data_IF_330936928016
#
_entry.id   IF_330936928016
#
_cell.length_a   1.000
_cell.length_b   1.000
_cell.length_c   1.000
_cell.angle_alpha   90.00
_cell.angle_beta   90.00
_cell.angle_gamma   90.00
#
_symmetry.space_group_name_H-M   'P 1'
#
loop_
_entity.id
_entity.type
_entity.pdbx_description
1 polymer ?
#
# COMPACT_ATOMS: atom_id res chain seq x y z
N UNK A 1 25.78 -42.09 12.15
CA UNK A 1 24.99 -42.71 11.26
C UNK A 1 24.22 -41.36 10.78
N UNK A 2 23.70 -41.91 8.90
CA UNK A 2 23.18 -39.99 8.52
C UNK A 2 21.92 -39.85 9.42
N UNK A 3 21.67 -38.49 9.00
CA UNK A 3 20.28 -37.83 9.66
C UNK A 3 19.54 -38.33 8.32
N UNK A 4 18.77 -38.83 9.43
CA UNK A 4 17.19 -39.44 8.46
C UNK A 4 16.51 -38.62 8.08
N UNK A 5 15.52 -38.27 6.64
CA UNK A 5 14.82 -37.78 6.11
C UNK A 5 13.82 -37.55 7.30
N UNK A 6 13.26 -36.39 7.05
CA UNK A 6 11.93 -36.22 7.67
C UNK A 6 10.61 -37.61 7.55
N UNK A 7 10.30 -37.37 6.25
CA UNK A 7 9.85 -38.60 6.19
C UNK A 7 9.52 -39.86 6.51
N UNK A 8 10.98 -40.57 6.83
CA UNK A 8 11.32 -41.66 7.47
C UNK A 8 10.71 -41.55 9.27
N UNK A 9 10.75 -40.37 9.69
CA UNK A 9 10.43 -39.94 10.93
C UNK A 9 9.15 -39.71 11.44
N UNK A 10 8.78 -37.99 11.16
CA UNK A 10 7.94 -37.47 11.05
C UNK A 10 7.20 -36.97 10.13
N UNK A 11 6.10 -37.43 9.07
CA UNK A 11 5.39 -37.02 8.25
C UNK A 11 3.75 -36.32 8.94
N UNK A 12 3.43 -35.30 8.80
CA UNK A 12 2.07 -34.66 9.41
C UNK A 12 0.98 -35.14 8.91
N UNK A 13 0.22 -36.41 8.92
CA UNK A 13 -0.28 -37.44 7.64
C UNK A 13 -1.92 -37.24 8.06
N UNK A 14 -2.06 -36.60 9.29
CA UNK A 14 -3.55 -35.68 9.52
C UNK A 14 -3.91 -34.64 9.15
N UNK A 15 -2.52 -33.79 8.66
CA UNK A 15 -2.93 -32.25 8.48
C UNK A 15 -2.44 -32.34 6.97
N UNK A 16 -2.07 -33.56 6.24
CA UNK A 16 -1.71 -33.37 4.43
C UNK A 16 -3.45 -34.39 4.20
N UNK A 17 -3.77 -35.05 4.82
CA UNK A 17 -4.96 -35.38 4.61
C UNK A 17 -6.20 -34.58 4.05
N UNK A 18 -6.09 -33.76 5.50
CA UNK A 18 -7.16 -32.61 5.84
C UNK A 18 -7.33 -31.77 4.53
N UNK A 19 -5.51 -31.13 4.19
CA UNK A 19 -5.95 -30.13 3.15
C UNK A 19 -5.73 -30.73 1.76
N UNK A 20 -5.27 -32.19 1.70
CA UNK A 20 -5.70 -33.50 0.50
C UNK A 20 -7.37 -33.27 0.18
N UNK A 21 -8.17 -33.52 1.20
CA UNK A 21 -9.72 -33.32 0.91
C UNK A 21 -10.48 -32.37 0.40
N UNK A 22 -9.42 -31.02 1.25
CA UNK A 22 -10.01 -29.65 0.36
C UNK A 22 -9.55 -29.72 -0.72
N UNK A 23 -8.82 -29.94 -1.36
CA UNK A 23 -8.01 -29.66 -2.66
C UNK A 23 -8.77 -30.71 -3.91
N UNK A 24 -9.46 -32.14 -2.92
CA UNK A 24 -10.57 -32.89 -4.12
C UNK A 24 -11.67 -31.82 -3.92
N UNK A 25 -12.41 -31.20 -2.56
CA UNK A 25 -13.46 -30.62 -2.78
C UNK A 25 -14.74 -29.33 -3.73
N UNK A 26 -12.77 -29.23 -4.64
CA UNK A 26 -13.46 -28.01 -5.10
C UNK A 26 -14.67 -28.57 -6.47
N UNK A 27 -15.20 -29.66 -6.65
CA UNK A 27 -16.51 -30.31 -7.95
C UNK A 27 -16.83 -31.36 -7.50
N UNK A 28 -17.99 -31.08 -6.31
CA UNK A 28 -18.72 -32.07 -5.76
C UNK A 28 -19.65 -32.68 -6.90
N UNK A 29 -20.42 -33.50 -7.65
CA UNK A 29 -21.53 -33.78 -8.34
C UNK A 29 -21.13 -33.63 -9.80
N UNK A 30 -20.65 -33.38 -10.41
CA UNK A 30 -20.43 -32.66 -11.91
C UNK A 30 -19.90 -34.12 -12.43
N UNK A 31 -20.09 -34.03 -13.79
CA UNK A 31 -19.62 -35.10 -14.50
C UNK A 31 -18.41 -35.09 -15.29
N UNK A 32 -17.75 -34.20 -15.27
CA UNK A 32 -16.36 -33.59 -15.27
C UNK A 32 -15.50 -34.45 -13.89
N UNK A 33 -15.90 -34.74 -12.96
CA UNK A 33 -15.70 -35.63 -11.86
C UNK A 33 -15.60 -36.85 -11.54
N UNK A 34 -16.38 -37.62 -12.29
CA UNK A 34 -16.29 -39.10 -12.76
C UNK A 34 -15.27 -39.72 -13.66
N UNK A 35 -14.55 -38.63 -14.13
CA UNK A 35 -13.16 -39.02 -14.76
C UNK A 35 -11.87 -38.28 -14.30
N UNK A 36 -11.07 -38.64 -13.35
CA UNK A 36 -9.94 -38.08 -12.70
C UNK A 36 -8.62 -38.56 -13.87
N UNK A 37 -8.80 -38.55 -14.93
CA UNK A 37 -7.50 -39.02 -16.29
C UNK A 37 -6.22 -38.62 -15.50
N UNK A 38 -4.97 -39.13 -15.15
CA UNK A 38 -4.69 -40.41 -14.45
C UNK A 38 -4.64 -40.16 -13.24
N UNK A 39 -5.35 -40.52 -12.09
CA UNK A 39 -4.81 -40.36 -10.54
C UNK A 39 -3.93 -38.98 -10.14
N UNK A 40 -4.51 -37.61 -10.71
CA UNK A 40 -4.00 -36.47 -9.94
C UNK A 40 -4.06 -37.16 -8.52
N UNK A 41 -2.95 -37.14 -7.49
CA UNK A 41 -2.36 -37.09 -6.28
C UNK A 41 -2.55 -35.24 -5.90
N UNK A 42 -3.47 -35.11 -4.80
CA UNK A 42 -3.61 -33.99 -4.19
C UNK A 42 -1.84 -33.30 -4.19
N UNK A 43 -2.23 -31.90 -4.60
CA UNK A 43 -1.01 -30.81 -4.80
C UNK A 43 -0.57 -30.87 -3.30
N UNK A 44 -1.03 -30.96 -2.37
CA UNK A 44 -0.62 -30.57 -0.81
C UNK A 44 -0.22 -32.04 -0.71
N UNK A 45 -0.57 -33.32 -0.87
CA UNK A 45 0.54 -35.05 -0.57
C UNK A 45 1.53 -34.90 -1.65
N UNK A 46 1.37 -34.37 -2.78
CA UNK A 46 2.97 -34.41 -3.65
C UNK A 46 4.05 -33.33 -2.96
N UNK A 47 3.33 -32.25 -2.51
CA UNK A 47 4.63 -31.53 -2.10
C UNK A 47 4.73 -31.76 -0.75
N UNK A 48 3.72 -32.23 0.36
CA UNK A 48 4.46 -32.74 1.58
C UNK A 48 5.61 -33.97 1.21
N UNK A 49 5.19 -34.80 0.63
CA UNK A 49 6.16 -35.84 0.18
C UNK A 49 7.54 -35.52 -0.19
N UNK A 50 7.53 -34.77 -1.50
CA UNK A 50 8.68 -34.30 -1.93
C UNK A 50 9.42 -33.62 -1.03
N UNK A 51 9.21 -32.39 -0.43
CA UNK A 51 9.81 -31.60 0.90
C UNK A 51 10.15 -32.87 1.61
N UNK A 52 9.74 -33.22 2.66
CA UNK A 52 9.76 -34.65 3.28
C UNK A 52 10.94 -35.82 3.07
N UNK A 53 10.83 -35.93 1.48
CA UNK A 53 12.13 -36.51 1.36
C UNK A 53 13.92 -35.87 0.98
N UNK A 54 13.60 -34.37 0.72
CA UNK A 54 14.86 -33.92 0.79
C UNK A 54 14.89 -33.64 2.06
N UNK A 55 14.52 -33.35 3.07
CA UNK A 55 14.70 -32.06 4.43
C UNK A 55 15.23 -33.55 5.56
N UNK A 56 16.19 -33.45 6.09
CA UNK A 56 16.59 -33.94 7.40
C UNK A 56 15.73 -33.63 8.19
N UNK A 57 15.48 -34.36 9.46
CA UNK A 57 14.81 -34.57 10.42
C UNK A 57 15.64 -33.50 11.40
N UNK A 58 14.87 -32.26 11.86
CA UNK A 58 15.64 -31.40 12.46
C UNK A 58 15.70 -31.35 14.01
N UNK A 59 14.79 -32.53 14.43
CA UNK A 59 15.23 -32.82 15.87
C UNK A 59 16.45 -33.80 16.04
N UNK A 60 16.96 -34.71 15.24
CA UNK A 60 17.86 -36.00 15.42
C UNK A 60 19.17 -35.38 15.70
N UNK A 61 19.76 -35.78 16.51
CA UNK A 61 21.13 -35.75 17.07
C UNK A 61 22.38 -35.28 15.87
N UNK A 62 21.98 -36.46 14.87
CA UNK A 62 22.84 -36.25 14.07
C UNK A 62 22.60 -34.39 12.43
N UNK A 63 21.57 -34.22 13.15
CA UNK A 63 20.97 -32.96 11.99
C UNK A 63 22.29 -32.30 11.80
N UNK A 64 22.57 -31.94 10.53
CA UNK A 64 23.39 -30.80 10.13
C UNK A 64 23.07 -29.44 11.06
N UNK A 65 24.11 -29.00 11.72
CA UNK A 65 23.67 -27.95 12.79
C UNK A 65 23.28 -26.25 11.88
N UNK A 66 23.59 -26.42 10.88
CA UNK A 66 23.59 -25.01 9.67
C UNK A 66 21.54 -25.38 9.49
N UNK A 67 21.19 -26.58 9.71
CA UNK A 67 19.74 -26.84 9.22
C UNK A 67 18.95 -26.85 10.17
N UNK A 68 19.27 -27.58 11.21
CA UNK A 68 18.99 -27.40 12.56
C UNK A 68 18.92 -26.09 13.32
N UNK A 69 19.80 -24.82 13.06
CA UNK A 69 19.66 -23.49 13.06
C UNK A 69 18.97 -22.81 12.11
N UNK A 70 18.59 -23.40 10.79
CA UNK A 70 18.26 -22.57 9.69
C UNK A 70 16.17 -22.99 10.06
N UNK A 71 16.14 -23.95 11.41
CA UNK A 71 14.56 -24.59 10.87
C UNK A 71 14.05 -24.08 12.66
N UNK A 72 15.12 -23.92 13.52
CA UNK A 72 14.72 -22.98 14.49
C UNK A 72 14.26 -21.62 14.31
N UNK A 73 12.64 -21.90 14.54
CA UNK A 73 11.90 -20.47 14.13
C UNK A 73 12.36 -19.07 15.17
N UNK A 74 13.57 -19.19 16.44
CA UNK A 74 14.27 -18.16 16.65
C UNK A 74 15.05 -17.83 15.32
N UNK A 75 15.96 -18.03 15.17
CA UNK A 75 17.26 -18.00 14.18
C UNK A 75 16.82 -17.27 12.83
N UNK A 76 15.05 -17.96 12.27
CA UNK A 76 14.09 -18.19 11.21
C UNK A 76 13.46 -16.56 11.15
N UNK A 77 13.42 -16.25 12.47
CA UNK A 77 13.24 -14.82 12.81
C UNK A 77 13.90 -13.63 12.97
N UNK A 78 15.37 -14.19 13.46
CA UNK A 78 16.36 -12.81 13.51
C UNK A 78 17.09 -13.11 11.70
N UNK A 79 17.16 -13.99 11.05
CA UNK A 79 17.35 -14.04 9.46
C UNK A 79 16.44 -13.69 8.54
N UNK A 80 15.19 -13.78 8.49
CA UNK A 80 14.27 -13.18 7.72
C UNK A 80 13.07 -12.20 8.03
N UNK A 81 13.13 -11.93 9.46
CA UNK A 81 12.48 -10.86 10.12
C UNK A 81 12.74 -9.65 9.59
N UNK A 82 13.79 -8.85 9.14
CA UNK A 82 14.06 -7.93 8.63
C UNK A 82 13.02 -7.66 7.34
N UNK A 83 12.69 -8.57 6.30
CA UNK A 83 11.44 -8.82 4.78
C UNK A 83 10.33 -8.70 5.57
N UNK A 84 10.07 -8.71 6.91
CA UNK A 84 8.40 -8.34 7.46
C UNK A 84 8.41 -7.27 8.93
N UNK A 85 8.83 -5.94 7.91
CA UNK A 85 8.94 -4.74 9.13
C UNK A 85 7.79 -4.66 9.91
N UNK A 86 7.81 -4.77 11.20
CA UNK A 86 6.79 -4.32 12.26
C UNK A 86 6.53 -3.09 11.85
N UNK A 87 4.87 -2.83 11.24
CA UNK A 87 4.85 -1.34 10.71
C UNK A 87 3.98 -0.53 12.64
N UNK A 88 3.44 0.62 11.98
CA UNK A 88 3.26 1.46 12.94
C UNK A 88 2.79 1.49 14.32
N UNK A 89 2.43 -0.13 14.63
CA UNK A 89 1.51 -0.50 15.81
C UNK A 89 2.41 -1.06 16.03
N UNK A 90 4.08 -0.91 16.00
CA UNK A 90 5.36 -2.25 16.67
C UNK A 90 4.92 -3.83 16.55
N UNK A 91 3.67 -3.84 16.33
CA UNK A 91 3.26 -5.60 15.93
C UNK A 91 4.09 -6.00 14.95
N UNK A 92 4.81 -7.62 15.14
CA UNK A 92 5.49 -7.94 14.24
C UNK A 92 4.37 -8.56 12.77
N UNK A 93 5.02 -8.47 11.74
CA UNK A 93 3.53 -8.91 10.72
C UNK A 93 3.89 -10.46 10.37
N UNK A 94 3.02 -11.43 10.24
CA UNK A 94 3.11 -12.57 10.38
C UNK A 94 2.30 -12.76 8.73
N UNK A 95 2.05 -11.82 7.91
CA UNK A 95 1.69 -11.98 6.57
C UNK A 95 1.14 -11.10 5.97
N UNK A 96 1.37 -11.17 4.42
CA UNK A 96 0.48 -9.74 4.06
C UNK A 96 -0.81 -10.78 3.27
N UNK A 97 -1.76 -9.63 2.64
CA UNK A 97 -2.80 -10.60 1.86
C UNK A 97 -2.49 -9.79 0.90
N UNK A 98 -2.97 -10.43 -0.82
CA UNK A 98 -2.91 -10.07 -1.88
C UNK A 98 -3.67 -9.86 -3.18
N UNK A 99 -3.84 -9.44 -3.62
CA UNK A 99 -4.77 -9.91 -5.03
C UNK A 99 -4.09 -9.28 -5.61
N UNK A 100 -4.65 -10.63 -6.88
CA UNK A 100 -4.38 -9.76 -8.56
C UNK A 100 -4.98 -9.05 -9.09
N UNK A 101 -4.54 -8.62 -9.79
CA UNK A 101 -5.22 -7.15 -10.31
C UNK A 101 -5.38 -7.28 -11.86
N UNK A 102 -6.01 -6.97 -12.39
CA UNK A 102 -6.55 -6.42 -14.11
C UNK A 102 -7.36 -5.14 -14.46
N UNK A 103 -7.18 -4.74 -15.54
CA UNK A 103 -7.78 -2.80 -16.04
C UNK A 103 -9.04 -3.75 -16.41
N UNK A 104 -9.89 -2.57 -15.97
CA UNK A 104 -11.10 -2.67 -16.68
C UNK A 104 -11.73 -2.82 -17.93
N UNK A 105 -12.48 -3.64 -18.68
CA UNK A 105 -12.68 -3.76 -19.90
C UNK A 105 -13.28 -2.42 -20.74
N UNK A 106 -14.18 -1.25 -19.55
CA UNK A 106 -14.68 -0.37 -19.93
C UNK A 106 -12.95 0.87 -20.68
N UNK A 107 -13.34 1.22 -21.72
CA UNK A 107 -12.01 1.92 -22.23
C UNK A 107 -12.36 3.48 -21.36
N UNK A 108 -12.88 4.07 -20.84
CA UNK A 108 -12.71 5.50 -20.04
C UNK A 108 -12.43 4.93 -19.17
N UNK A 109 -13.02 4.07 -18.20
CA UNK A 109 -12.62 3.69 -17.08
C UNK A 109 -10.73 3.29 -16.86
N UNK A 110 -10.82 1.96 -16.90
CA UNK A 110 -9.38 1.29 -17.17
C UNK A 110 -9.02 1.10 -15.67
N UNK A 111 -9.82 1.38 -14.79
CA UNK A 111 -9.46 1.26 -13.46
C UNK A 111 -9.02 0.06 -13.40
N UNK A 112 -7.71 -0.24 -12.02
CA UNK A 112 -7.22 -1.73 -11.82
C UNK A 112 -8.48 -2.48 -11.12
N UNK A 113 -8.92 -3.32 -11.23
CA UNK A 113 -9.66 -4.15 -10.33
C UNK A 113 -9.02 -5.09 -9.67
N UNK A 114 -8.98 -5.02 -8.61
CA UNK A 114 -8.43 -6.21 -7.40
C UNK A 114 -9.21 -7.27 -7.40
N UNK A 115 -8.98 -8.64 -7.75
CA UNK A 115 -9.51 -9.83 -8.21
C UNK A 115 -9.64 -10.87 -6.68
N UNK A 116 -10.85 -10.30 -6.09
CA UNK A 116 -11.17 -11.02 -4.83
C UNK A 116 -12.64 -11.55 -4.51
N UNK A 117 -12.72 -12.75 -4.54
CA UNK A 117 -14.06 -13.50 -4.50
C UNK A 117 -14.71 -12.99 -3.12
N UNK A 118 -14.15 -13.09 -2.11
CA UNK A 118 -14.88 -12.17 -0.95
C UNK A 118 -13.96 -10.83 -0.17
N UNK A 119 -14.23 -9.79 0.54
CA UNK A 119 -14.28 -9.33 0.90
C UNK A 119 -13.59 -9.58 3.01
N UNK A 120 -14.54 -10.91 2.90
CA UNK A 120 -14.75 -11.13 4.27
C UNK A 120 -13.02 -11.83 4.33
N UNK A 121 -12.51 -12.15 5.22
CA UNK A 121 -11.11 -12.80 5.57
C UNK A 121 -11.08 -13.43 6.51
N UNK A 122 -11.70 -12.90 7.76
CA UNK A 122 -11.77 -13.61 8.86
C UNK A 122 -13.25 -14.03 9.42
N UNK A 123 -13.51 -15.49 9.76
CA UNK A 123 -15.37 -15.31 10.04
C UNK A 123 -15.17 -16.72 10.91
N UNK A 124 -15.01 -16.15 12.79
CA UNK A 124 -14.68 -17.07 13.39
C UNK A 124 -16.28 -16.26 14.11
N UNK A 125 -16.90 -17.30 15.22
CA UNK A 125 -18.24 -16.95 15.82
C UNK A 125 -17.36 -15.46 16.93
N UNK A 126 -16.93 -15.30 17.20
CA UNK A 126 -16.18 -14.40 18.09
C UNK A 126 -14.93 -13.31 17.70
N UNK A 127 -14.87 -13.68 15.88
CA UNK A 127 -13.28 -12.74 15.38
C UNK A 127 -14.39 -12.62 14.10
N UNK A 128 -15.22 -11.93 13.74
CA UNK A 128 -14.96 -11.17 12.15
C UNK A 128 -14.32 -10.15 11.66
N UNK A 129 -13.47 -10.58 10.18
CA UNK A 129 -13.07 -9.44 9.88
C UNK A 129 -13.22 -9.36 8.18
N UNK A 130 -13.26 -8.26 7.68
CA UNK A 130 -14.20 -7.95 6.32
C UNK A 130 -12.84 -7.05 5.99
N UNK A 131 -11.88 -7.14 4.92
CA UNK A 131 -11.77 -6.03 4.33
C UNK A 131 -12.84 -4.47 3.62
N UNK A 132 -12.41 -3.49 3.64
CA UNK A 132 -13.18 -2.59 3.03
C UNK A 132 -12.46 -1.71 2.27
N UNK A 133 -13.47 -1.43 0.91
CA UNK A 133 -12.97 -1.19 -0.53
C UNK A 133 -13.87 0.53 -0.50
N UNK A 134 -13.00 1.57 -0.60
CA UNK A 134 -13.08 3.17 -0.63
C UNK A 134 -12.34 3.33 -1.98
N UNK A 135 -13.14 4.22 -3.00
CA UNK A 135 -12.54 4.86 -4.04
C UNK A 135 -12.20 5.94 -3.99
N UNK A 136 -10.85 6.62 -4.58
CA UNK A 136 -10.65 7.84 -4.69
C UNK A 136 -10.50 8.05 -6.00
N UNK A 137 -11.46 8.85 -6.80
CA UNK A 137 -10.93 8.81 -8.60
C UNK A 137 -11.15 7.62 -9.40
N UNK A 138 -9.94 7.23 -10.16
CA UNK A 138 -9.67 5.83 -10.34
C UNK A 138 -8.95 4.89 -9.58
N UNK A 139 -8.37 4.99 -8.37
CA UNK A 139 -8.08 4.07 -7.44
C UNK A 139 -9.11 3.59 -6.02
N UNK A 140 -8.09 2.30 -6.22
CA UNK A 140 -9.28 1.67 -4.76
C UNK A 140 -8.13 1.39 -3.75
N UNK A 141 -8.65 1.81 -2.62
CA UNK A 141 -8.12 2.11 -0.95
C UNK A 141 -8.46 0.76 -0.52
N UNK A 142 -8.00 -0.03 0.22
CA UNK A 142 -8.29 -1.16 1.59
C UNK A 142 -8.40 -0.58 2.86
N UNK A 143 -8.83 -0.93 3.54
CA UNK A 143 -9.52 -0.69 5.20
C UNK A 143 -9.66 -1.99 5.38
N UNK A 144 -10.15 -2.05 6.74
CA UNK A 144 -10.40 -3.32 7.50
C UNK A 144 -11.67 -2.97 8.44
N UNK A 145 -12.61 -3.52 8.32
CA UNK A 145 -13.92 -3.54 9.05
C UNK A 145 -13.64 -4.92 10.03
N UNK A 146 -14.20 -4.83 11.18
CA UNK A 146 -13.92 -6.06 12.80
C UNK A 146 -15.89 -5.58 12.67
N UNK A 147 -16.22 -7.09 13.22
CA UNK A 147 -17.84 -7.44 13.91
C UNK A 147 -19.11 -6.70 13.22
N UNK A 148 -19.30 -5.66 13.91
CA UNK A 148 -20.54 -5.07 13.14
C UNK A 148 -20.39 -3.76 12.28
N UNK A 149 -19.30 -3.43 12.53
CA UNK A 149 -18.59 -2.57 11.48
C UNK A 149 -19.00 -2.98 9.93
N UNK A 150 -18.86 -4.52 9.46
CA UNK A 150 -19.01 -5.22 8.47
C UNK A 150 -19.77 -4.82 7.82
N UNK A 151 -19.81 -3.93 6.48
CA UNK A 151 -21.20 -3.52 5.89
C UNK A 151 -21.18 -4.32 4.61
N UNK A 152 -20.02 -4.94 3.80
CA UNK A 152 -20.04 -5.77 2.85
C UNK A 152 -18.71 -6.86 2.85
N UNK A 153 -19.36 -7.85 2.52
CA UNK A 153 -18.61 -8.79 2.44
C UNK A 153 -18.19 -9.69 0.83
N UNK A 154 -19.42 -9.41 -0.07
CA UNK A 154 -18.77 -9.57 -1.43
C UNK A 154 -17.97 -8.89 -2.19
N UNK A 155 -16.90 -10.00 -2.31
CA UNK A 155 -15.86 -9.08 -3.38
C UNK A 155 -15.90 -8.92 -4.94
N UNK A 156 -14.72 -8.26 -6.04
CA UNK A 156 -14.91 -8.26 -7.19
C UNK A 156 -15.46 -8.98 -8.16
N UNK A 157 -14.99 -10.68 -7.92
CA UNK A 157 -15.41 -11.43 -8.13
C UNK A 157 -16.63 -11.89 -8.43
N UNK A 158 -17.65 -12.21 -9.90
CA UNK A 158 -18.54 -12.50 -9.64
C UNK A 158 -18.55 -14.05 -10.12
N UNK A 159 -20.22 -14.47 -9.78
CA UNK A 159 -20.14 -16.20 -10.48
C UNK A 159 -19.68 -16.31 -11.69
N UNK A 160 -18.78 -17.45 -12.27
CA UNK A 160 -18.55 -17.57 -13.33
C UNK A 160 -16.96 -17.08 -13.74
N UNK A 161 -16.58 -16.71 -12.84
CA UNK A 161 -14.91 -15.41 -13.30
C UNK A 161 -14.88 -14.27 -13.48
N UNK A 162 -16.35 -13.72 -13.75
CA UNK A 162 -16.68 -12.58 -14.15
C UNK A 162 -16.15 -11.13 -12.88
N UNK A 163 -15.99 -10.27 -13.49
CA UNK A 163 -15.35 -9.19 -12.50
C UNK A 163 -16.27 -7.79 -12.44
N UNK A 164 -16.80 -7.46 -10.89
CA UNK A 164 -17.12 -6.22 -11.28
C UNK A 164 -16.66 -5.08 -10.57
N UNK A 165 -16.31 -4.18 -11.73
CA UNK A 165 -15.46 -2.91 -11.23
C UNK A 165 -15.97 -2.28 -9.97
N UNK A 166 -14.74 -1.92 -8.97
CA UNK A 166 -15.49 -1.20 -7.79
C UNK A 166 -15.74 0.08 -7.96
N UNK A 167 -15.35 0.80 -9.25
CA UNK A 167 -15.13 2.13 -9.64
C UNK A 167 -16.47 2.39 -10.72
N UNK A 168 -16.62 2.03 -11.67
CA UNK A 168 -17.58 2.13 -12.83
C UNK A 168 -18.97 1.23 -12.68
N UNK A 169 -18.54 0.17 -11.96
CA UNK A 169 -19.39 -0.86 -11.38
C UNK A 169 -19.98 -1.83 -12.77
N UNK A 170 -20.03 -1.49 -13.60
CA UNK A 170 -19.68 -2.08 -14.77
C UNK A 170 -18.58 -3.49 -14.86
N UNK A 171 -19.25 -4.80 -15.35
CA UNK A 171 -18.93 -6.21 -15.49
C UNK A 171 -17.90 -6.39 -16.54
N UNK A 172 -16.58 -6.46 -16.07
CA UNK A 172 -15.54 -7.05 -17.25
C UNK A 172 -15.88 -8.41 -17.20
N UNK A 173 -15.97 -9.12 -18.15
CA UNK A 173 -15.88 -10.52 -18.81
C UNK A 173 -15.09 -11.50 -18.31
N UNK A 174 -15.00 -12.37 -18.31
CA UNK A 174 -13.78 -13.26 -18.05
C UNK A 174 -12.76 -13.25 -19.04
N UNK A 175 -13.32 -13.28 -20.27
CA UNK A 175 -12.35 -13.54 -21.73
C UNK A 175 -11.91 -12.34 -21.70
N UNK A 176 -12.22 -11.26 -21.26
CA UNK A 176 -11.28 -10.33 -21.06
C UNK A 176 -9.89 -10.11 -19.99
N UNK A 177 -10.65 -10.45 -18.45
CA UNK A 177 -9.56 -10.81 -17.52
C UNK A 177 -8.48 -12.20 -17.72
N UNK A 178 -8.58 -13.43 -18.72
CA UNK A 178 -8.50 -14.51 -19.47
C UNK A 178 -7.34 -13.32 -20.13
N UNK A 179 -7.66 -12.61 -21.79
CA UNK A 179 -6.91 -12.10 -22.33
C UNK A 179 -5.84 -11.21 -21.47
N UNK A 180 -6.48 -10.57 -20.68
CA UNK A 180 -5.20 -10.10 -19.80
C UNK A 180 -3.90 -10.13 -19.19
N UNK A 181 -4.62 -11.42 -18.63
CA UNK A 181 -3.22 -12.79 -18.39
C UNK A 181 -2.61 -13.43 -19.24
N UNK A 182 -3.41 -13.23 -20.51
CA UNK A 182 -2.12 -14.04 -21.62
C UNK A 182 -1.70 -13.05 -22.21
N UNK A 183 -1.78 -12.14 -21.76
CA UNK A 183 -0.93 -10.52 -22.60
C UNK A 183 0.24 -9.93 -21.53
N UNK A 184 0.17 -10.50 -20.01
CA UNK A 184 0.73 -10.18 -18.98
C UNK A 184 0.90 -8.97 -18.69
N UNK A 185 -0.54 -8.51 -18.70
CA UNK A 185 -1.36 -7.24 -18.13
C UNK A 185 -1.96 -7.47 -16.31
N UNK A 186 -1.93 -8.45 -16.34
CA UNK A 186 -2.29 -8.45 -14.65
C UNK A 186 -1.13 -8.20 -13.76
N UNK A 187 -1.79 -7.09 -12.73
CA UNK A 187 -1.24 -6.43 -12.00
C UNK A 187 -1.55 -7.36 -10.38
N UNK A 188 -0.19 -6.95 -9.11
CA UNK A 188 -0.60 -7.57 -7.99
C UNK A 188 -0.38 -6.08 -7.26
N UNK A 189 -1.20 -6.50 -5.87
CA UNK A 189 -1.75 -5.49 -5.18
C UNK A 189 -1.94 -5.87 -3.79
N UNK A 190 -1.11 -5.28 -3.18
CA UNK A 190 -1.55 -5.58 -1.54
C UNK A 190 -2.63 -5.10 -0.71
N UNK A 191 -3.60 -6.13 -0.08
CA UNK A 191 -4.98 -5.45 0.00
C UNK A 191 -5.05 -5.25 1.27
N UNK A 192 -3.99 -6.05 2.36
CA UNK A 192 -3.90 -6.32 4.12
C UNK A 192 -3.31 -6.77 4.61
N UNK A 193 -2.50 -6.60 5.76
CA UNK A 193 -1.67 -6.77 6.79
C UNK A 193 -1.83 -7.71 7.73
N UNK A 194 -1.44 -8.89 8.14
CA UNK A 194 -1.66 -9.74 9.13
C UNK A 194 -0.70 -9.86 10.35
N UNK A 195 -0.86 -9.25 11.07
CA UNK A 195 -0.30 -9.17 12.58
C UNK A 195 -0.23 -10.12 13.35
N UNK A 196 0.86 -10.17 14.15
CA UNK A 196 0.56 -11.34 15.41
C UNK A 196 0.00 -10.24 16.81
N UNK A 197 -1.04 -10.78 17.19
CA UNK A 197 -1.16 -10.16 18.96
C UNK A 197 -1.58 -11.20 19.55
N UNK A 198 -1.11 -10.77 20.89
CA UNK A 198 -1.65 -11.66 21.97
C UNK A 198 -2.89 -12.99 22.25
N UNK A 199 -3.95 -12.25 21.52
CA UNK A 199 -5.42 -12.98 21.49
C UNK A 199 -5.08 -13.23 20.00
N UNK A 200 -4.11 -14.01 19.51
CA UNK A 200 -4.17 -14.56 17.76
C UNK A 200 -3.54 -13.60 16.99
N UNK A 201 -4.68 -13.88 15.58
CA UNK A 201 -3.71 -12.72 14.48
C UNK A 201 -4.87 -11.73 14.24
N UNK A 202 -4.31 -10.70 14.07
CA UNK A 202 -4.93 -9.22 14.27
C UNK A 202 -4.86 -8.70 12.74
N UNK A 203 -5.73 -7.93 11.73
CA UNK A 203 -5.65 -7.79 10.81
C UNK A 203 -5.53 -6.07 10.36
N UNK A 204 -5.13 -5.50 9.48
CA UNK A 204 -4.54 -4.19 9.55
C UNK A 204 -4.29 -3.48 8.00
N UNK A 205 -5.44 -2.09 7.79
CA UNK A 205 -5.12 -1.83 6.30
C UNK A 205 -3.19 -1.87 5.74
N UNK A 206 -3.60 -1.52 4.42
CA UNK A 206 -1.75 -1.28 4.07
C UNK A 206 -1.79 -0.15 4.36
N UNK A 207 -0.44 0.15 4.46
CA UNK A 207 0.38 1.51 5.35
C UNK A 207 0.71 2.05 3.86
N UNK A 208 -0.13 3.05 3.30
CA UNK A 208 0.18 4.09 2.00
C UNK A 208 1.82 4.21 1.71
N UNK A 209 2.73 4.23 2.58
CA UNK A 209 4.22 4.78 3.06
C UNK A 209 5.11 4.40 1.28
N UNK A 210 4.80 3.08 0.84
CA UNK A 210 5.03 2.91 -0.59
C UNK A 210 5.40 3.66 -1.41
N UNK A 211 4.45 4.66 -1.50
CA UNK A 211 4.40 5.94 -2.78
C UNK A 211 5.23 6.66 -2.27
N UNK A 212 5.93 6.93 -1.09
CA UNK A 212 6.47 8.56 -0.86
C UNK A 212 7.85 8.04 -0.87
N UNK A 213 8.56 7.13 -1.24
CA UNK A 213 10.02 7.14 -1.54
C UNK A 213 10.25 7.54 -3.31
N UNK A 214 9.49 6.82 -3.66
CA UNK A 214 9.42 7.59 -5.48
C UNK A 214 9.18 9.25 -5.66
N UNK A 215 8.37 9.64 -4.64
CA UNK A 215 8.15 11.71 -4.83
C UNK A 215 9.35 11.70 -4.08
N UNK A 216 10.14 11.35 -3.45
CA UNK A 216 11.27 11.43 -2.93
C UNK A 216 12.57 11.32 -4.20
N UNK A 217 12.46 10.53 -4.15
CA UNK A 217 13.59 10.30 -5.80
C UNK A 217 13.52 11.49 -6.91
N UNK A 218 12.13 12.00 -6.84
CA UNK A 218 11.59 12.64 -7.94
C UNK A 218 12.48 14.28 -7.36
N UNK A 219 12.12 14.40 -6.18
CA UNK A 219 12.69 15.49 -5.16
C UNK A 219 14.38 15.80 -5.39
N UNK A 220 15.11 14.70 -5.70
CA UNK A 220 16.27 14.80 -5.54
C UNK A 220 17.28 15.07 -7.06
N UNK A 221 16.73 14.37 -7.86
CA UNK A 221 16.43 14.97 -9.02
C UNK A 221 16.36 16.28 -9.54
N UNK A 222 15.56 16.87 -9.09
CA UNK A 222 14.67 18.40 -9.40
C UNK A 222 16.09 19.41 -8.56
N UNK A 223 16.20 18.60 -7.15
CA UNK A 223 17.44 19.52 -6.20
C UNK A 223 18.92 19.34 -7.21
N UNK A 224 19.32 18.42 -7.55
CA UNK A 224 20.78 18.02 -8.33
C UNK A 224 20.90 18.73 -9.75
N UNK A 225 19.81 18.84 -10.12
CA UNK A 225 19.55 19.49 -11.51
C UNK A 225 19.32 20.95 -11.28
N UNK A 226 18.73 21.73 -10.26
CA UNK A 226 19.03 23.22 -9.66
C UNK A 226 20.20 23.17 -9.39
N UNK A 227 21.41 22.73 -8.55
CA UNK A 227 22.46 22.65 -8.07
C UNK A 227 23.27 23.10 -9.79
N UNK A 228 22.84 21.88 -10.99
CA UNK A 228 23.94 21.60 -11.94
C UNK A 228 23.42 23.22 -12.57
N UNK A 229 23.02 24.34 -12.49
CA UNK A 229 22.23 25.35 -13.42
C UNK A 229 22.70 26.47 -12.46
N UNK A 230 23.09 26.31 -11.48
CA UNK A 230 23.17 27.59 -10.67
C UNK A 230 24.53 28.49 -10.82
N UNK A 231 24.80 27.41 -11.12
CA UNK A 231 27.03 28.36 -11.97
C UNK A 231 27.17 29.12 -12.88
N UNK A 232 25.72 29.41 -13.94
CA UNK A 232 25.67 29.88 -15.22
C UNK A 232 25.34 31.46 -15.00
N UNK A 233 26.12 32.39 -15.26
CA UNK A 233 25.75 34.05 -15.28
C UNK A 233 24.86 34.21 -16.18
N UNK A 234 23.65 34.59 -16.26
CA UNK A 234 22.48 35.21 -17.12
C UNK A 234 23.30 36.38 -17.48
N UNK A 235 23.50 36.53 -19.18
CA UNK A 235 23.72 37.25 -20.40
C UNK A 235 22.69 37.41 -21.11
N UNK A 236 21.58 36.40 -21.86
CA UNK A 236 20.95 36.44 -22.82
C UNK A 236 19.61 36.14 -22.35
N UNK A 237 18.31 36.84 -23.16
CA UNK A 237 17.11 36.45 -22.83
C UNK A 237 16.82 35.02 -23.31
N UNK A 238 16.94 34.72 -23.98
CA UNK A 238 16.76 33.05 -24.58
C UNK A 238 17.31 32.28 -23.58
N UNK A 239 18.22 32.55 -22.28
CA UNK A 239 18.40 31.61 -21.44
C UNK A 239 17.70 31.64 -20.27
N UNK A 240 16.84 32.64 -19.70
CA UNK A 240 15.83 33.23 -18.87
C UNK A 240 14.65 31.76 -18.37
N UNK A 241 14.36 31.27 -19.72
CA UNK A 241 13.58 30.46 -19.74
C UNK A 241 12.99 28.68 -18.74
N UNK A 242 14.22 28.67 -18.79
CA UNK A 242 14.77 27.52 -17.68
C UNK A 242 14.77 27.84 -16.38
N UNK A 243 14.73 28.98 -16.05
CA UNK A 243 14.69 29.74 -14.76
C UNK A 243 12.85 30.21 -14.24
N UNK A 244 12.02 29.80 -15.56
CA UNK A 244 10.57 30.29 -15.76
C UNK A 244 9.96 28.80 -15.55
N UNK A 245 10.62 28.36 -16.21
CA UNK A 245 9.79 26.53 -15.99
C UNK A 245 10.33 25.85 -14.95
N UNK A 246 11.31 25.83 -14.49
CA UNK A 246 11.94 25.40 -12.87
C UNK A 246 11.06 26.69 -11.65
N UNK A 247 10.57 27.58 -12.15
CA UNK A 247 9.63 28.72 -11.06
C UNK A 247 8.32 27.98 -11.11
N UNK A 248 7.92 27.36 -12.46
CA UNK A 248 6.45 27.38 -12.95
C UNK A 248 6.60 25.88 -12.23
N UNK A 249 7.73 24.63 -12.57
CA UNK A 249 7.30 23.70 -12.19
C UNK A 249 7.29 23.45 -10.46
N UNK A 250 8.13 24.37 -9.91
CA UNK A 250 8.34 24.65 -8.16
C UNK A 250 7.03 24.97 -7.91
N UNK A 251 6.25 25.79 -8.28
CA UNK A 251 4.84 26.43 -7.93
C UNK A 251 3.88 25.05 -8.21
N UNK A 252 3.91 24.61 -9.21
CA UNK A 252 3.20 23.06 -9.25
C UNK A 252 3.85 22.21 -8.34
N UNK A 253 4.53 22.09 -7.96
CA UNK A 253 5.20 20.86 -7.04
C UNK A 253 4.49 21.44 -5.82
N UNK A 254 4.44 22.56 -5.51
CA UNK A 254 4.48 23.34 -3.89
C UNK A 254 2.34 23.11 -3.86
N UNK A 255 2.33 23.16 -5.29
CA UNK A 255 0.82 23.23 -5.29
C UNK A 255 -0.23 21.50 -4.79
N UNK A 256 0.80 20.16 -5.74
CA UNK A 256 0.73 19.16 -5.12
C UNK A 256 0.86 18.90 -3.86
N UNK A 257 1.59 19.67 -3.26
CA UNK A 257 2.42 19.50 -1.97
C UNK A 257 0.97 20.10 -0.92
N UNK A 258 0.67 20.92 -1.36
CA UNK A 258 -0.81 21.82 -0.51
C UNK A 258 -1.42 20.66 0.07
N UNK A 259 -1.92 19.74 -1.07
CA UNK A 259 -3.63 18.87 -1.05
C UNK A 259 -2.86 17.73 0.18
N UNK A 260 -1.73 17.31 0.75
CA UNK A 260 -1.02 16.48 0.99
C UNK A 260 -0.64 16.32 2.97
N UNK A 261 -0.62 17.63 3.47
CA UNK A 261 -0.38 17.81 4.76
C UNK A 261 -1.42 18.19 6.06
N UNK A 262 -2.20 17.58 6.53
CA UNK A 262 -2.52 17.42 7.92
C UNK A 262 -1.99 18.42 8.95
N UNK A 263 -2.19 19.57 9.09
CA UNK A 263 -1.48 20.32 10.63
C UNK A 263 -1.45 21.79 10.40
N UNK A 264 -1.24 22.24 11.59
CA UNK A 264 -1.56 24.04 11.39
C UNK A 264 -0.12 24.13 12.07
N UNK A 265 0.78 23.45 12.70
CA UNK A 265 2.47 23.94 12.98
C UNK A 265 3.08 23.68 12.16
N UNK A 266 2.47 22.46 11.18
CA UNK A 266 3.69 21.91 9.59
C UNK A 266 3.35 23.39 9.16
N UNK A 267 2.01 23.60 8.85
CA UNK A 267 1.92 24.70 7.74
C UNK A 267 2.46 26.26 8.18
N UNK A 268 2.45 26.26 9.21
CA UNK A 268 3.47 27.47 9.40
C UNK A 268 5.00 27.53 9.30
N UNK A 269 5.62 26.63 9.44
CA UNK A 269 6.94 26.31 9.73
C UNK A 269 7.33 25.93 7.88
N UNK A 270 6.54 25.81 7.41
CA UNK A 270 6.81 25.91 5.84
C UNK A 270 6.36 27.21 5.14
N UNK A 271 5.37 27.79 5.91
CA UNK A 271 5.34 29.21 5.63
C UNK A 271 6.48 30.43 5.93
N UNK A 272 7.39 29.32 6.85
CA UNK A 272 8.06 30.61 6.85
C UNK A 272 9.80 30.30 5.93
N UNK A 273 9.84 29.09 5.79
CA UNK A 273 11.03 28.50 5.02
C UNK A 273 10.35 28.95 3.44
N UNK A 274 9.23 28.97 2.97
CA UNK A 274 8.84 29.43 1.96
C UNK A 274 8.92 31.22 1.46
N UNK A 275 8.06 31.39 2.36
CA UNK A 275 8.30 32.99 2.34
C UNK A 275 9.49 33.48 3.02
N UNK A 276 10.32 33.33 3.22
CA UNK A 276 11.87 33.87 3.45
C UNK A 276 12.69 34.01 2.22
N UNK A 277 13.07 32.74 1.53
CA UNK A 277 13.53 32.95 0.08
C UNK A 277 12.82 33.76 -0.75
N UNK A 278 11.35 33.69 -0.83
CA UNK A 278 10.42 34.57 -1.91
C UNK A 278 10.78 35.77 -1.37
N UNK A 279 10.95 36.65 -0.41
CA UNK A 279 11.08 37.59 0.24
C UNK A 279 12.71 38.50 0.00
N UNK A 280 13.07 37.61 0.00
CA UNK A 280 14.69 37.64 -0.27
C UNK A 280 14.95 38.20 -2.09
N UNK A 281 14.30 37.05 -2.59
CA UNK A 281 14.07 37.17 -4.18
C UNK A 281 13.35 38.62 -4.66
N UNK A 282 12.05 38.94 -3.81
CA UNK A 282 11.28 40.01 -4.16
C UNK A 282 11.97 41.31 -4.12
N UNK A 283 12.88 41.01 -3.20
CA UNK A 283 13.68 42.11 -2.35
C UNK A 283 15.30 42.47 -3.21
N UNK A 284 15.77 41.19 -4.09
CA UNK A 284 16.88 40.91 -4.69
C UNK A 284 15.93 41.79 -6.37
N UNK A 285 14.85 41.49 -7.00
CA UNK A 285 13.79 41.58 -8.50
C UNK A 285 13.54 43.51 -7.82
N UNK A 286 13.37 44.47 -6.83
CA UNK A 286 13.11 45.61 -6.44
C UNK A 286 14.40 46.52 -6.65
N UNK A 287 15.47 45.84 -6.80
CA UNK A 287 16.77 47.17 -7.26
C UNK A 287 17.46 46.37 -8.69
N UNK A 288 16.59 45.80 -9.77
CA UNK A 288 16.86 45.80 -11.17
C UNK A 288 15.36 45.95 -11.33
N UNK A 289 15.37 46.49 -13.20
CA UNK A 289 14.34 47.48 -14.14
C UNK A 289 13.31 46.31 -13.63
N UNK A 290 12.97 45.28 -13.28
CA UNK A 290 12.13 44.15 -13.34
C UNK A 290 11.16 44.80 -12.02
N UNK A 291 10.50 45.83 -11.65
CA UNK A 291 9.58 46.15 -10.41
C UNK A 291 8.07 45.70 -10.54
N UNK A 292 7.44 44.99 -11.91
CA UNK A 292 6.44 44.55 -12.03
C UNK A 292 6.63 42.78 -11.70
N UNK A 293 7.57 42.38 -11.99
CA UNK A 293 7.38 40.96 -11.21
C UNK A 293 7.70 40.99 -9.60
N UNK A 294 8.59 42.36 -9.14
CA UNK A 294 8.79 42.33 -7.79
C UNK A 294 7.04 42.53 -7.10
N UNK A 295 6.47 43.50 -8.01
CA UNK A 295 5.40 43.36 -7.19
C UNK A 295 4.57 42.28 -7.39
N UNK A 296 4.55 41.65 -8.79
CA UNK A 296 4.09 40.19 -8.50
C UNK A 296 3.84 39.09 -7.50
N UNK A 297 5.70 39.06 -6.97
CA UNK A 297 6.47 38.10 -6.02
C UNK A 297 5.60 38.95 -4.81
N UNK A 298 5.48 40.28 -4.59
CA UNK A 298 5.00 40.46 -3.28
C UNK A 298 3.39 40.58 -3.07
N UNK A 299 2.49 40.42 -3.77
CA UNK A 299 1.54 39.71 -4.25
C UNK A 299 0.89 38.33 -3.75
N UNK A 300 1.99 37.56 -3.91
CA UNK A 300 2.02 36.25 -3.55
C UNK A 300 2.17 36.02 -2.38
N UNK A 301 3.21 36.85 -1.86
CA UNK A 301 3.68 36.81 -0.33
C UNK A 301 2.65 36.98 0.29
N UNK A 302 1.90 38.30 -0.20
CA UNK A 302 0.60 38.75 0.80
C UNK A 302 -0.65 37.79 0.73
N UNK A 303 -0.54 36.99 -0.21
CA UNK A 303 -1.53 36.18 -0.42
C UNK A 303 -1.65 35.05 0.26
N UNK A 304 -0.40 34.36 0.59
CA UNK A 304 -0.28 33.47 1.43
C UNK A 304 -0.03 33.58 3.09
N UNK A 305 0.64 34.99 3.15
CA UNK A 305 0.52 35.05 4.72
C UNK A 305 -1.11 35.38 5.12
N UNK A 306 -2.31 36.15 4.11
CA UNK A 306 -3.50 35.87 4.13
C UNK A 306 -4.09 34.77 4.61
N UNK A 307 -3.84 33.81 4.00
CA UNK A 307 -4.37 32.05 3.99
C UNK A 307 -3.88 31.16 4.92
N UNK A 308 -2.75 32.03 5.54
CA UNK A 308 -1.57 31.32 6.84
C UNK A 308 -2.20 32.18 7.97
N UNK A 309 -2.68 33.13 7.79
CA UNK A 309 -3.68 33.37 8.85
C UNK A 309 -5.38 33.11 9.00
N UNK A 310 -6.06 33.22 7.99
CA UNK A 310 -7.11 32.56 7.86
C UNK A 310 -6.93 31.14 8.49
N UNK A 311 -6.31 30.49 7.94
CA UNK A 311 -5.78 28.67 8.85
C UNK A 311 -5.84 28.75 10.14
N UNK A 312 -4.87 29.99 10.71
CA UNK A 312 -4.97 29.96 12.65
C UNK A 312 -6.42 30.10 12.99
N UNK A 313 -6.97 31.39 12.43
CA UNK A 313 -8.53 31.59 12.94
C UNK A 313 -9.30 30.38 13.11
N UNK A 314 -9.38 29.67 11.90
CA UNK A 314 -9.89 28.73 12.07
C UNK A 314 -9.56 27.61 12.76
N UNK A 315 -8.36 27.42 12.99
CA UNK A 315 -7.95 26.08 14.31
C UNK A 315 -8.19 26.69 15.56
N UNK A 316 -8.10 28.12 15.71
CA UNK A 316 -8.34 28.75 16.78
C UNK A 316 -9.58 28.78 17.60
N UNK A 317 -10.40 28.98 16.49
CA UNK A 317 -12.03 28.69 16.67
C UNK A 317 -12.45 27.59 16.53
N UNK A 318 -12.18 25.98 16.01
CA UNK A 318 -12.00 25.25 16.28
C UNK A 318 -11.50 24.66 17.84
N UNK A 319 -10.06 24.91 18.31
CA UNK A 319 -9.97 24.69 19.36
C UNK A 319 -10.76 25.51 20.93
N UNK A 320 -11.29 26.91 20.56
CA UNK A 320 -11.94 26.85 21.62
C UNK A 320 -13.31 26.41 21.74
N UNK A 321 -13.61 26.23 20.81
CA UNK A 321 -15.09 25.15 20.57
C UNK A 321 -15.24 24.19 20.88
N UNK A 322 -13.91 23.33 21.04
CA UNK A 322 -13.81 22.13 21.89
C UNK A 322 -13.40 21.90 22.75
N UNK A 323 -13.23 23.15 23.36
CA UNK A 323 -12.94 23.46 25.07
C UNK A 323 -14.11 24.31 25.83
N UNK A 324 -14.93 24.72 25.01
CA UNK A 324 -15.90 25.31 25.38
C UNK A 324 -17.23 24.02 25.60
N UNK A 325 -17.50 23.03 24.83
CA UNK A 325 -18.30 22.18 25.04
C UNK A 325 -17.60 20.97 25.99
N UNK A 326 -16.52 21.15 26.37
CA UNK A 326 -15.74 19.91 27.35
C UNK A 326 -15.96 20.14 28.70
N UNK A 327 -16.39 21.81 29.13
CA UNK A 327 -16.69 22.25 30.14
C UNK A 327 -18.15 21.80 30.46
N UNK A 328 -19.18 22.14 29.61
CA UNK A 328 -20.50 21.85 29.97
C UNK A 328 -21.04 20.14 30.13
N UNK A 329 -19.84 19.70 29.43
CA UNK A 329 -19.97 17.88 29.45
C UNK A 329 -19.41 17.64 30.96
N UNK A 330 -19.66 18.15 32.30
CA UNK A 330 -19.06 17.79 33.20
C UNK A 330 -19.48 18.47 34.69
N UNK A 331 -20.43 18.87 34.05
CA UNK A 331 -21.41 19.06 35.33
C UNK A 331 -22.55 18.94 35.25
#
# INVERSE_FOLDING_TARGET
MTCPRLIEVALPIREISAESVRDKSLRHGHISTLHLWWARRPLAAARAVVFASLVPDADHPECPPEFRDAVDFGTAKERIGHLYPAGKDGKPVVGYLWARTAPCSNPTCRAEIPLLRSLLVCNKKDKQVALTMTNQGKEVFFGIAKGKGIRQTEGTMLARGDCRCPICKQTTPVADIRRTGLEGKMGERMVGIIADAPDGKDYRSVENELRLAATFEAGIVVAVVGWLLSDTPVTDSARVWPYIVFGLALIAFLVECIDLIKGPLYAALITAIVSVPLALAARWLSDTPYHALSLMYWGVVALYALLTFAQIVVWIGQRLWSNFFKEEGNN
#
